data_IF_495033586622
#
_entry.id   IF_495033586622
#
_cell.length_a   1.000
_cell.length_b   1.000
_cell.length_c   1.000
_cell.angle_alpha   90.00
_cell.angle_beta   90.00
_cell.angle_gamma   90.00
#
_symmetry.space_group_name_H-M   'P 1'
#
loop_
_entity.id
_entity.type
_entity.pdbx_description
1 polymer ?
#
# COMPACT_ATOMS: atom_id res chain seq x y z
N UNK A 1 19.20 13.53 -7.92
CA UNK A 1 18.32 14.74 -7.59
C UNK A 1 17.13 13.54 -6.68
N UNK A 2 16.14 13.70 -5.85
CA UNK A 2 15.94 12.78 -4.49
C UNK A 2 14.86 12.47 -5.16
N UNK A 3 13.81 12.95 -6.17
CA UNK A 3 12.54 12.69 -5.99
C UNK A 3 12.51 11.41 -7.43
N UNK A 4 13.53 10.54 -8.21
CA UNK A 4 13.20 9.59 -8.69
C UNK A 4 13.38 8.38 -8.07
N UNK A 5 14.44 8.51 -6.99
CA UNK A 5 14.49 7.11 -5.89
C UNK A 5 13.71 6.75 -5.36
N UNK A 6 12.78 7.96 -4.69
CA UNK A 6 11.39 7.90 -4.25
C UNK A 6 10.63 7.35 -4.42
N UNK A 7 10.20 7.43 -6.00
CA UNK A 7 9.72 7.04 -6.88
C UNK A 7 9.68 5.61 -7.26
N UNK A 8 11.02 4.90 -7.17
CA UNK A 8 11.03 3.79 -7.27
C UNK A 8 10.97 2.50 -5.85
N UNK A 9 11.22 3.79 -4.74
CA UNK A 9 10.75 3.08 -3.77
C UNK A 9 9.08 2.39 -3.48
N UNK A 10 9.01 3.91 -3.65
CA UNK A 10 7.20 3.96 -4.12
C UNK A 10 6.89 2.42 -5.03
N UNK A 11 7.03 2.17 -5.76
CA UNK A 11 6.86 1.19 -6.89
C UNK A 11 6.90 -0.30 -6.39
N UNK A 12 8.46 -0.29 -5.55
CA UNK A 12 8.54 -1.53 -4.26
C UNK A 12 7.63 -1.88 -3.97
N UNK A 13 7.20 -0.61 -2.88
CA UNK A 13 6.40 -0.86 -1.64
C UNK A 13 4.87 -1.34 -2.44
N UNK A 14 4.65 -0.35 -3.17
CA UNK A 14 3.32 -1.63 -4.13
C UNK A 14 3.47 -2.69 -4.87
N UNK A 15 4.27 -3.04 -5.20
CA UNK A 15 4.89 -4.15 -5.60
C UNK A 15 4.80 -5.54 -4.36
N UNK A 16 5.51 -4.81 -3.01
CA UNK A 16 5.32 -6.20 -1.68
C UNK A 16 3.86 -5.98 -1.55
N UNK A 17 3.42 -5.25 -1.20
CA UNK A 17 1.49 -4.96 -1.16
C UNK A 17 0.96 -6.12 -1.54
N UNK A 18 1.05 -6.28 -3.30
CA UNK A 18 0.47 -6.82 -4.39
C UNK A 18 0.67 -8.49 -3.87
N UNK A 19 2.20 -8.55 -3.19
CA UNK A 19 2.79 -9.59 -3.12
C UNK A 19 2.16 -10.44 -2.03
N UNK A 20 1.83 -9.74 -0.79
CA UNK A 20 1.53 -9.72 0.27
C UNK A 20 -0.29 -10.29 0.34
N UNK A 21 -0.60 -9.29 -0.78
CA UNK A 21 -2.17 -9.59 -1.15
C UNK A 21 -2.28 -11.01 -1.69
N UNK A 22 -1.37 -11.05 -2.78
CA UNK A 22 -1.80 -12.74 -3.05
C UNK A 22 -1.22 -14.06 -2.84
N UNK A 23 -0.18 -13.56 -1.69
CA UNK A 23 0.23 -14.64 -0.94
C UNK A 23 -1.16 -15.25 -0.15
N UNK A 24 -2.51 -14.51 0.60
CA UNK A 24 -3.80 -14.64 1.45
C UNK A 24 -2.86 -14.44 2.60
N UNK A 25 -1.82 -13.86 2.73
CA UNK A 25 -1.56 -14.01 4.30
C UNK A 25 -1.57 -12.26 5.21
N UNK A 26 -2.55 -12.06 5.45
CA UNK A 26 -3.43 -11.28 5.94
C UNK A 26 -2.38 -10.03 7.06
N UNK A 27 -1.39 -10.98 7.83
CA UNK A 27 -0.81 -9.96 8.72
C UNK A 27 0.37 -9.77 8.15
N UNK A 28 0.92 -10.23 7.15
CA UNK A 28 2.11 -9.72 5.88
C UNK A 28 1.45 -8.70 5.43
N UNK A 29 0.13 -9.07 4.71
CA UNK A 29 -0.62 -7.72 4.19
C UNK A 29 -0.65 -5.94 4.95
N UNK A 30 -0.95 -6.33 6.48
CA UNK A 30 -1.32 -5.43 6.98
C UNK A 30 0.26 -4.96 7.10
N UNK A 31 1.63 -5.14 7.63
CA UNK A 31 2.45 -4.63 7.81
C UNK A 31 3.08 -4.07 6.26
N UNK A 32 2.87 -4.87 4.85
CA UNK A 32 2.89 -3.95 3.87
C UNK A 32 2.62 -2.58 3.81
N UNK A 33 0.75 -2.93 4.31
CA UNK A 33 0.13 -1.43 4.20
C UNK A 33 0.41 -0.20 5.25
N UNK A 34 1.44 -0.53 6.67
CA UNK A 34 1.89 0.27 7.22
C UNK A 34 3.28 0.83 6.70
N UNK A 35 4.08 -0.37 5.64
CA UNK A 35 5.34 0.37 5.28
C UNK A 35 5.15 1.37 3.87
N UNK A 36 3.81 1.02 2.98
CA UNK A 36 3.76 1.65 2.12
C UNK A 36 2.95 3.27 2.34
N UNK A 37 2.10 3.11 3.26
CA UNK A 37 1.53 4.20 4.17
C UNK A 37 3.02 5.73 4.49
N UNK A 38 3.93 4.70 5.20
CA UNK A 38 5.31 5.71 5.16
C UNK A 38 5.44 6.56 4.36
N UNK A 39 6.01 5.47 3.17
CA UNK A 39 6.35 6.63 2.05
C UNK A 39 5.40 7.38 1.62
N UNK A 40 3.92 7.11 1.21
CA UNK A 40 2.99 8.06 1.01
C UNK A 40 2.93 9.49 1.89
N UNK A 41 3.20 9.13 3.34
CA UNK A 41 3.11 10.34 3.85
C UNK A 41 4.31 11.51 3.39
N UNK A 42 5.34 10.64 3.21
CA UNK A 42 6.56 11.25 3.22
C UNK A 42 6.36 12.40 1.65
N UNK A 43 5.61 12.01 1.16
CA UNK A 43 5.22 12.50 -0.44
C UNK A 43 4.06 13.11 -0.12
N UNK A 44 3.36 13.62 0.32
CA UNK A 44 2.64 14.31 0.74
C UNK A 44 1.10 13.61 0.13
N UNK A 45 1.07 12.60 -0.33
CA UNK A 45 -0.38 11.90 -0.75
C UNK A 45 -1.71 11.07 0.07
N UNK A 46 -1.62 11.89 1.10
CA UNK A 46 -2.88 11.66 2.07
C UNK A 46 -3.98 10.94 1.48
N UNK A 47 -4.53 10.87 0.53
CA UNK A 47 -5.61 9.77 0.27
C UNK A 47 -5.15 8.47 0.09
N UNK A 48 -4.40 8.23 -0.45
CA UNK A 48 -3.50 7.07 -0.50
C UNK A 48 -3.13 6.66 0.86
N UNK A 49 -2.29 7.37 1.22
CA UNK A 49 -1.74 6.69 2.99
C UNK A 49 -3.40 6.38 3.76
N UNK A 50 -4.37 7.27 3.68
CA UNK A 50 -5.47 6.47 4.19
C UNK A 50 -6.02 4.78 3.83
N UNK A 51 -6.03 4.88 2.34
CA UNK A 51 -5.93 3.66 2.08
C UNK A 51 -5.01 2.41 2.00
N UNK A 52 -3.87 2.65 2.61
CA UNK A 52 -3.19 2.33 3.05
C UNK A 52 -3.05 1.66 4.79
N UNK A 53 -3.55 3.29 5.70
CA UNK A 53 -4.27 2.85 6.66
C UNK A 53 -4.84 1.78 7.37
N UNK A 54 -5.82 1.86 6.35
CA UNK A 54 -7.39 1.00 5.80
C UNK A 54 -6.86 -0.41 5.69
N UNK A 55 -5.61 -0.67 4.79
CA UNK A 55 -4.91 -2.19 4.67
C UNK A 55 -4.72 -2.63 6.15
N UNK A 56 -3.47 -1.47 6.41
CA UNK A 56 -2.82 -2.01 7.47
C UNK A 56 -4.07 -2.42 8.97
N UNK A 57 -4.66 -1.73 9.29
CA UNK A 57 -5.98 -1.64 10.01
C UNK A 57 -6.28 -3.05 10.23
N UNK A 58 -7.06 -3.47 9.08
CA UNK A 58 -7.61 -4.67 8.67
C UNK A 58 -6.70 -5.67 9.03
N UNK A 59 -5.80 -5.40 8.34
CA UNK A 59 -4.93 -6.54 8.31
C UNK A 59 -3.90 -6.64 10.07
N UNK A 60 -3.70 -5.83 10.50
CA UNK A 60 -3.76 -5.95 12.56
C UNK A 60 -4.82 -6.83 13.12
N UNK A 61 -6.04 -6.50 12.57
CA UNK A 61 -7.09 -6.95 13.13
C UNK A 61 -7.12 -8.81 12.35
N UNK A 62 -6.70 -9.03 11.65
CA UNK A 62 -6.79 -10.38 11.06
C UNK A 62 -8.69 -10.46 10.55
N UNK A 63 -8.68 -9.29 9.93
CA UNK A 63 -10.87 -8.99 9.62
C UNK A 63 -10.22 -9.75 7.73
N UNK A 64 -10.78 -10.60 7.93
CA UNK A 64 -11.18 -11.61 6.69
C UNK A 64 -12.27 -11.19 6.03
N UNK A 65 -13.17 -10.64 6.73
CA UNK A 65 -14.27 -10.09 5.39
C UNK A 65 -14.08 -8.35 5.19
N UNK A 66 -12.66 -7.91 5.19
CA UNK A 66 -11.91 -7.07 4.86
C UNK A 66 -11.85 -7.29 3.00
N UNK A 67 -12.73 -6.27 2.48
CA UNK A 67 -12.21 -6.61 0.74
C UNK A 67 -10.65 -5.87 0.83
N UNK A 68 -10.09 -6.16 0.71
CA UNK A 68 -7.95 -6.05 0.78
C UNK A 68 -8.03 -6.06 -1.07
N UNK A 69 -8.93 -6.72 -2.01
CA UNK A 69 -9.08 -6.47 -3.10
C UNK A 69 -9.14 -5.57 -3.89
N UNK A 70 -10.27 -4.78 -3.25
CA UNK A 70 -10.69 -3.33 -3.77
C UNK A 70 -9.65 -1.96 -3.17
N UNK A 71 -9.38 -2.82 -2.10
CA UNK A 71 -8.61 -1.87 -1.10
C UNK A 71 -6.88 -1.66 -2.17
N UNK A 72 -6.77 -2.51 -2.66
CA UNK A 72 -5.39 -2.86 -2.94
C UNK A 72 -5.06 -2.60 -4.40
N UNK A 73 -6.24 -2.55 -5.08
CA UNK A 73 -6.57 -2.27 -6.52
C UNK A 73 -7.02 -0.59 -6.34
N UNK A 74 -7.69 -0.31 -5.64
CA UNK A 74 -7.95 1.38 -5.49
C UNK A 74 -7.01 2.01 -5.18
N UNK A 75 -5.87 1.78 -4.16
CA UNK A 75 -4.10 2.16 -3.92
C UNK A 75 -3.21 2.21 -5.81
N UNK A 76 -3.24 1.11 -5.93
CA UNK A 76 -2.65 0.68 -7.38
C UNK A 76 -2.98 1.75 -8.34
N UNK A 77 -4.58 1.59 -8.57
CA UNK A 77 -5.39 2.92 -9.62
C UNK A 77 -4.62 4.70 -9.66
N UNK A 78 -4.75 5.02 -8.04
CA UNK A 78 -4.07 6.22 -7.83
C UNK A 78 -2.95 6.66 -7.55
N UNK A 79 -1.76 5.30 -7.76
CA UNK A 79 -0.84 5.66 -7.55
C UNK A 79 -0.19 5.27 -9.43
N UNK A 80 -0.94 4.83 -10.05
CA UNK A 80 -0.38 4.55 -11.64
C UNK A 80 -0.13 5.53 -12.47
N UNK A 81 -0.36 7.07 -12.04
CA UNK A 81 -0.07 8.42 -12.17
C UNK A 81 1.52 8.63 -11.91
N UNK A 82 2.05 8.15 -10.82
CA UNK A 82 3.06 8.66 -10.18
C UNK A 82 3.91 7.66 -10.85
N UNK A 83 3.61 6.44 -11.00
CA UNK A 83 5.02 5.28 -11.11
C UNK A 83 5.18 4.27 -12.27
N UNK A 84 4.86 5.45 -13.36
CA UNK A 84 4.65 4.76 -14.62
C UNK A 84 5.63 5.81 -15.37
#
# INVERSE_FOLDING_TARGET
TMLPGFIDTLASHMSHLEEAFQSGDIVRLGKAGHVIKGALLNLGLSECAEIAYIIEKEGKNMNENADFQALVYTLKDKLADYIT
#
